data_IF_456125537300
#
_entry.id   IF_456125537300
#
_cell.length_a   1.000
_cell.length_b   1.000
_cell.length_c   1.000
_cell.angle_alpha   90.00
_cell.angle_beta   90.00
_cell.angle_gamma   90.00
#
_symmetry.space_group_name_H-M   'P 1'
#
loop_
_entity.id
_entity.type
_entity.pdbx_description
1 polymer ?
#
# COMPACT_ATOMS: atom_id res chain seq x y z
N UNK A 1 -9.80 41.93 90.23
CA UNK A 1 -8.94 42.11 89.37
C UNK A 1 -7.81 41.01 88.71
N UNK A 2 -8.86 39.59 88.00
CA UNK A 2 -7.99 38.72 87.48
C UNK A 2 -8.53 38.49 86.18
N UNK A 3 -8.72 39.65 85.18
CA UNK A 3 -9.12 39.68 83.64
C UNK A 3 -8.34 39.85 82.27
N UNK A 4 -7.43 40.45 83.02
CA UNK A 4 -6.10 40.67 82.07
C UNK A 4 -4.69 39.36 81.79
N UNK A 5 -4.95 38.80 82.55
CA UNK A 5 -3.84 38.05 82.00
C UNK A 5 -3.89 36.66 81.22
N UNK A 6 -4.93 36.60 80.76
CA UNK A 6 -5.22 35.15 80.36
C UNK A 6 -5.34 35.57 78.45
N UNK A 7 -5.99 36.53 78.40
CA UNK A 7 -5.81 37.05 77.17
C UNK A 7 -4.48 37.09 76.10
N UNK A 8 -3.21 37.51 76.84
CA UNK A 8 -2.17 37.93 76.84
C UNK A 8 -0.94 36.63 76.61
N UNK A 9 -1.26 35.33 77.64
CA UNK A 9 -0.27 34.34 77.09
C UNK A 9 -0.94 33.64 76.55
N UNK A 10 -2.00 33.45 75.93
CA UNK A 10 -2.85 32.85 74.78
C UNK A 10 -2.21 33.63 73.43
N UNK A 11 -1.85 34.44 73.43
CA UNK A 11 -0.86 35.51 72.27
C UNK A 11 0.00 35.18 72.55
N UNK A 12 0.60 35.21 73.21
CA UNK A 12 2.31 34.86 73.23
C UNK A 12 2.72 33.21 72.77
N UNK A 13 2.08 32.26 73.33
CA UNK A 13 1.96 31.04 72.90
C UNK A 13 1.67 30.53 71.49
N UNK A 14 0.87 31.41 70.83
CA UNK A 14 0.20 31.25 69.00
C UNK A 14 1.61 32.18 68.55
N UNK A 15 1.66 33.15 68.50
CA UNK A 15 3.19 33.31 67.96
C UNK A 15 4.71 32.74 68.50
N UNK A 16 4.74 32.22 69.33
CA UNK A 16 6.24 31.54 69.82
C UNK A 16 5.70 30.50 68.63
N UNK A 17 4.85 29.59 68.27
CA UNK A 17 4.46 28.17 67.49
C UNK A 17 4.68 29.01 65.52
N UNK A 18 3.98 29.88 65.79
CA UNK A 18 4.35 30.48 64.37
C UNK A 18 5.63 30.23 64.20
N UNK A 19 6.36 31.18 65.20
CA UNK A 19 7.57 31.54 64.67
C UNK A 19 8.63 30.34 64.50
N UNK A 20 8.15 29.09 65.84
CA UNK A 20 9.20 28.39 65.73
C UNK A 20 8.76 27.48 64.61
N UNK A 21 7.82 27.09 63.64
CA UNK A 21 7.29 26.96 62.62
C UNK A 21 8.18 27.00 61.38
N UNK A 22 8.32 28.92 61.28
CA UNK A 22 8.85 29.32 60.45
C UNK A 22 10.10 29.34 60.12
N UNK A 23 10.98 29.32 61.77
CA UNK A 23 12.13 28.75 61.62
C UNK A 23 12.90 27.33 61.43
N UNK A 24 11.76 26.42 61.16
CA UNK A 24 11.58 24.89 60.98
C UNK A 24 11.71 25.12 59.44
N UNK A 25 10.86 25.78 58.89
CA UNK A 25 10.68 25.95 57.59
C UNK A 25 12.09 26.49 56.92
N UNK A 26 12.65 27.36 57.46
CA UNK A 26 13.79 28.28 56.91
C UNK A 26 14.99 27.47 57.19
N UNK A 27 15.19 26.64 58.34
CA UNK A 27 16.25 25.47 58.31
C UNK A 27 16.23 24.71 57.40
N UNK A 28 15.12 23.95 56.92
CA UNK A 28 15.08 23.36 56.08
C UNK A 28 15.18 23.53 54.57
N UNK A 29 14.82 24.79 53.98
CA UNK A 29 15.23 25.27 53.18
C UNK A 29 17.13 26.00 52.84
N UNK A 30 17.47 26.00 54.13
CA UNK A 30 19.17 26.22 53.78
C UNK A 30 19.56 24.78 53.56
N UNK A 31 19.40 23.87 54.16
CA UNK A 31 20.13 22.44 54.03
C UNK A 31 19.91 21.90 52.44
N UNK A 32 18.80 22.16 52.23
CA UNK A 32 18.19 21.83 50.48
C UNK A 32 19.07 22.72 49.34
N UNK A 33 19.48 23.59 49.74
CA UNK A 33 20.05 24.73 48.86
C UNK A 33 21.64 24.09 48.80
N UNK A 34 22.61 23.04 49.83
CA UNK A 34 23.46 22.75 50.28
C UNK A 34 23.56 21.51 49.31
N UNK A 35 22.65 20.88 49.58
CA UNK A 35 22.60 19.19 48.93
C UNK A 35 22.48 19.69 47.26
N UNK A 36 21.74 20.72 46.84
CA UNK A 36 21.09 21.17 45.46
C UNK A 36 23.23 21.37 44.70
N UNK A 37 23.78 22.01 45.65
CA UNK A 37 24.96 22.76 45.80
C UNK A 37 26.15 21.53 44.90
N UNK A 38 25.78 20.61 45.96
CA UNK A 38 27.13 19.88 46.62
C UNK A 38 26.59 18.75 45.17
N UNK A 39 25.89 18.56 44.76
CA UNK A 39 25.36 17.86 43.41
C UNK A 39 25.95 18.00 42.32
N UNK A 40 25.33 19.69 42.37
CA UNK A 40 26.23 20.25 41.15
C UNK A 40 27.72 19.98 41.03
N UNK A 41 28.29 20.56 42.04
CA UNK A 41 29.65 20.56 42.07
C UNK A 41 30.20 18.87 42.01
N UNK A 42 30.16 18.22 42.54
CA UNK A 42 30.06 16.46 41.98
C UNK A 42 30.21 16.61 40.57
N UNK A 43 28.83 16.84 39.72
CA UNK A 43 28.80 16.73 38.87
C UNK A 43 30.30 17.09 37.75
N UNK A 44 30.39 18.52 38.24
CA UNK A 44 31.02 19.26 37.38
C UNK A 44 32.68 18.06 37.81
N UNK A 45 32.51 17.67 38.74
CA UNK A 45 33.87 17.27 38.66
C UNK A 45 34.20 16.00 38.57
N UNK A 46 32.93 15.07 38.38
CA UNK A 46 32.65 13.71 37.60
C UNK A 46 32.93 14.00 36.14
N UNK A 47 32.80 15.10 35.55
CA UNK A 47 32.65 15.15 33.93
C UNK A 47 33.94 15.46 33.58
N UNK A 48 34.83 16.00 35.11
CA UNK A 48 36.31 17.06 34.26
C UNK A 48 37.27 15.50 34.17
N UNK A 49 36.63 14.27 34.76
CA UNK A 49 37.34 13.18 34.93
C UNK A 49 37.46 11.90 34.05
N UNK A 50 36.10 12.22 33.06
CA UNK A 50 36.28 11.64 31.82
C UNK A 50 37.59 11.58 31.06
N UNK A 51 38.19 10.36 30.51
CA UNK A 51 39.57 10.20 30.13
C UNK A 51 38.84 11.15 28.16
N UNK A 52 39.90 11.97 28.04
CA UNK A 52 39.80 12.85 26.86
C UNK A 52 39.64 12.06 25.59
N UNK A 53 39.70 10.78 25.67
CA UNK A 53 39.68 9.90 24.21
C UNK A 53 38.07 9.86 24.33
N UNK A 54 36.97 10.14 25.18
CA UNK A 54 35.29 10.03 25.20
C UNK A 54 34.90 10.67 24.26
N UNK A 55 35.71 12.44 23.86
CA UNK A 55 34.76 13.28 22.50
C UNK A 55 35.62 12.07 21.52
N UNK A 56 34.71 10.94 21.43
CA UNK A 56 34.72 10.38 20.16
C UNK A 56 33.96 11.60 19.37
N UNK A 57 34.79 11.41 17.89
CA UNK A 57 34.08 12.59 16.82
C UNK A 57 33.15 12.09 16.85
N UNK A 58 32.33 13.19 17.16
CA UNK A 58 30.76 13.10 16.54
C UNK A 58 30.89 13.20 15.03
N UNK A 59 31.57 12.25 14.40
CA UNK A 59 31.18 11.86 12.89
C UNK A 59 29.71 12.03 13.35
N UNK A 60 29.13 13.04 12.30
CA UNK A 60 27.28 13.06 11.90
C UNK A 60 27.49 11.54 11.27
N UNK A 61 26.67 10.56 12.41
CA UNK A 61 26.17 9.26 12.33
C UNK A 61 25.59 9.28 10.76
N UNK A 62 26.55 8.59 10.17
CA UNK A 62 26.25 8.81 8.71
C UNK A 62 24.74 8.63 8.13
N UNK A 63 23.92 9.74 7.88
CA UNK A 63 22.24 9.15 7.19
C UNK A 63 22.47 8.30 6.24
N UNK A 64 22.62 7.28 6.31
CA UNK A 64 22.55 5.92 5.32
C UNK A 64 20.60 5.84 5.41
N UNK A 65 20.47 6.08 3.88
CA UNK A 65 19.54 5.28 2.83
C UNK A 65 19.07 3.61 3.01
N UNK A 66 19.76 2.98 2.86
CA UNK A 66 20.26 1.41 3.04
C UNK A 66 21.20 1.04 3.10
N UNK A 67 20.91 -0.45 3.59
CA UNK A 67 21.82 -1.16 3.52
C UNK A 67 22.16 -2.65 2.87
N UNK A 68 23.04 -3.31 2.17
CA UNK A 68 23.27 -4.84 2.19
C UNK A 68 24.44 -5.73 2.69
N UNK A 69 23.66 -6.56 3.47
CA UNK A 69 24.84 -7.33 4.60
C UNK A 69 25.16 -6.04 5.34
N UNK A 70 26.28 -5.57 5.37
CA UNK A 70 26.70 -5.14 7.00
C UNK A 70 27.12 -3.45 6.12
N UNK A 71 27.11 -3.37 4.68
CA UNK A 71 27.45 -2.24 4.02
C UNK A 71 26.68 -1.30 4.01
N UNK A 72 26.54 0.38 4.47
CA UNK A 72 25.50 1.14 4.49
C UNK A 72 25.87 2.29 3.15
N UNK A 73 24.77 2.23 2.63
CA UNK A 73 24.98 3.46 0.99
C UNK A 73 24.02 4.53 1.66
N UNK A 74 24.82 5.72 1.22
CA UNK A 74 24.01 7.23 1.42
C UNK A 74 22.63 7.40 0.73
N UNK A 75 22.82 6.69 -0.08
CA UNK A 75 21.42 7.47 -1.38
C UNK A 75 21.10 5.57 -1.90
N UNK A 76 19.54 5.42 -1.74
CA UNK A 76 18.95 4.77 -2.10
C UNK A 76 19.20 4.35 -3.34
N UNK A 77 19.90 4.73 -4.78
CA UNK A 77 20.18 4.46 -6.02
C UNK A 77 21.72 3.91 -5.36
N UNK A 78 22.57 4.32 -4.94
CA UNK A 78 23.95 3.58 -4.99
C UNK A 78 23.63 1.67 -4.27
N UNK A 79 23.03 1.83 -3.43
CA UNK A 79 22.00 0.68 -3.31
C UNK A 79 21.92 -0.41 -3.99
N UNK A 80 20.68 -0.20 -4.98
CA UNK A 80 20.11 -0.43 -6.48
C UNK A 80 21.76 -0.89 -7.31
N UNK A 81 22.43 0.18 -7.04
CA UNK A 81 23.54 -0.15 -8.38
C UNK A 81 24.73 -1.30 -7.81
N UNK A 82 24.40 -1.36 -6.47
CA UNK A 82 25.78 -2.49 -6.00
C UNK A 82 25.05 -3.92 -5.74
N UNK A 83 23.77 -3.90 -5.82
CA UNK A 83 22.81 -4.60 -5.47
C UNK A 83 23.54 -6.26 -6.63
N UNK A 84 23.96 -7.65 -6.07
CA UNK A 84 23.65 -8.79 -6.51
C UNK A 84 22.94 -9.90 -6.27
N UNK A 85 22.57 -10.62 -7.50
CA UNK A 85 22.11 -11.96 -7.30
C UNK A 85 21.96 -12.49 -5.92
N UNK A 86 20.69 -12.62 -5.71
CA UNK A 86 19.83 -13.21 -4.03
C UNK A 86 20.30 -12.30 -3.10
N UNK A 87 20.82 -11.02 -3.20
CA UNK A 87 21.43 -10.37 -2.20
C UNK A 87 19.77 -9.28 -1.38
N UNK A 88 19.54 -8.73 -0.41
CA UNK A 88 18.85 -7.63 0.12
C UNK A 88 18.97 -6.31 -0.03
N UNK A 89 18.71 -5.37 -0.53
CA UNK A 89 18.53 -4.32 0.00
C UNK A 89 17.48 -3.84 1.38
N UNK A 90 18.23 -3.03 2.76
CA UNK A 90 16.97 -2.66 3.26
C UNK A 90 17.16 -1.70 3.78
N UNK A 91 16.08 -0.62 3.43
CA UNK A 91 15.72 0.20 4.67
C UNK A 91 16.20 0.88 5.00
N UNK A 92 16.62 2.34 5.81
CA UNK A 92 16.98 2.52 7.02
C UNK A 92 15.91 3.52 7.34
N UNK A 93 15.88 4.17 6.31
CA UNK A 93 14.93 5.05 6.90
C UNK A 93 14.15 5.88 5.53
N UNK A 94 13.15 6.74 5.70
CA UNK A 94 12.23 7.57 4.55
C UNK A 94 13.32 8.21 3.70
N UNK A 95 12.71 7.91 2.54
CA UNK A 95 13.59 7.95 1.44
C UNK A 95 12.80 8.95 0.43
N UNK A 96 13.42 10.26 -0.04
CA UNK A 96 12.35 10.73 -1.41
C UNK A 96 13.30 10.58 -2.11
N UNK A 97 12.65 9.98 -3.60
CA UNK A 97 13.56 9.53 -4.37
C UNK A 97 13.46 10.92 -5.47
N UNK A 98 14.40 11.43 -5.87
CA UNK A 98 14.20 12.82 -6.80
C UNK A 98 14.47 12.34 -8.43
N UNK A 99 15.04 10.89 -8.87
CA UNK A 99 15.01 10.45 -10.34
C UNK A 99 14.21 9.37 -10.60
N UNK A 100 14.01 8.25 -11.78
CA UNK A 100 13.73 6.65 -12.14
C UNK A 100 15.17 6.10 -11.30
N UNK A 101 15.18 4.97 -10.29
CA UNK A 101 15.82 3.67 -10.35
C UNK A 101 15.12 2.87 -11.15
N UNK A 102 16.42 2.46 -11.96
CA UNK A 102 16.95 1.75 -13.08
C UNK A 102 17.05 0.73 -12.32
N UNK A 103 16.35 -0.28 -12.81
CA UNK A 103 16.87 -2.24 -12.52
C UNK A 103 16.95 -2.44 -14.28
N UNK A 104 18.14 -3.00 -14.17
CA UNK A 104 18.32 -3.69 -15.42
C UNK A 104 19.32 -4.94 -14.88
N UNK A 105 19.73 -5.67 -16.14
CA UNK A 105 20.91 -6.80 -16.38
C UNK A 105 20.48 -7.95 -16.09
N UNK A 106 20.98 -9.56 -15.18
CA UNK A 106 20.77 -10.18 -14.56
C UNK A 106 20.82 -9.98 -13.35
N UNK A 107 19.35 -9.78 -12.45
CA UNK A 107 19.90 -9.70 -10.71
C UNK A 107 18.42 -10.04 -10.54
N UNK A 108 18.23 -10.80 -9.56
CA UNK A 108 17.02 -11.59 -8.88
C UNK A 108 16.99 -11.03 -7.39
N UNK A 109 16.62 -10.09 -6.66
CA UNK A 109 17.14 -9.60 -5.40
C UNK A 109 16.03 -9.10 -4.57
N UNK A 110 15.97 -8.80 -3.19
CA UNK A 110 15.28 -8.18 -2.48
C UNK A 110 15.43 -6.90 -1.99
N UNK A 111 13.94 -5.69 -1.98
CA UNK A 111 13.67 -4.89 -1.48
C UNK A 111 13.36 -4.98 0.03
N UNK A 112 13.80 -5.01 1.36
CA UNK A 112 13.09 -4.95 2.09
C UNK A 112 12.98 -3.54 2.63
N UNK A 113 11.41 -2.71 2.83
CA UNK A 113 11.13 -1.39 3.08
C UNK A 113 10.98 -1.07 4.90
N UNK A 114 11.51 -2.25 5.77
CA UNK A 114 11.96 -2.43 6.88
C UNK A 114 11.03 -1.06 7.70
N UNK A 115 9.60 -1.07 7.42
CA UNK A 115 8.44 -0.12 7.90
C UNK A 115 8.96 1.23 7.59
N UNK A 116 9.73 1.71 6.52
CA UNK A 116 9.72 2.71 6.31
C UNK A 116 9.38 3.02 4.45
N UNK A 117 9.08 4.52 3.80
CA UNK A 117 8.95 4.49 3.29
C UNK A 117 9.33 5.01 1.79
N UNK A 118 9.55 4.61 0.79
CA UNK A 118 9.87 5.26 -0.45
C UNK A 118 8.78 6.24 -1.21
N UNK A 119 9.12 7.32 -1.35
CA UNK A 119 8.08 8.20 -2.07
C UNK A 119 8.86 9.09 -3.62
N UNK A 120 8.41 9.15 -4.21
CA UNK A 120 8.77 9.63 -5.34
C UNK A 120 8.61 11.10 -5.26
N UNK A 121 9.46 12.35 -5.87
CA UNK A 121 9.52 13.36 -5.49
C UNK A 121 7.70 14.33 -6.20
N UNK A 122 7.00 14.49 -5.77
CA UNK A 122 5.82 14.97 -5.74
C UNK A 122 6.13 16.54 -6.57
N UNK A 123 7.35 17.32 -6.49
CA UNK A 123 7.27 18.62 -7.68
C UNK A 123 7.81 18.08 -8.91
N UNK A 124 8.33 16.57 -9.19
CA UNK A 124 9.09 16.09 -10.65
C UNK A 124 7.76 15.11 -10.98
N UNK A 125 6.71 15.35 -10.95
CA UNK A 125 6.25 14.53 -11.79
C UNK A 125 6.22 14.16 -12.99
N UNK A 126 6.53 15.67 -14.06
CA UNK A 126 6.80 15.58 -15.56
C UNK A 126 8.15 15.28 -15.74
N UNK A 127 9.00 14.85 -14.91
CA UNK A 127 10.16 14.03 -15.25
C UNK A 127 10.38 12.77 -14.53
N UNK A 128 9.57 12.28 -13.32
CA UNK A 128 9.80 11.09 -13.30
C UNK A 128 8.49 10.37 -13.89
N UNK A 129 8.64 9.55 -15.30
CA UNK A 129 7.57 9.13 -15.87
C UNK A 129 7.01 7.58 -14.91
N UNK A 130 8.25 7.04 -14.63
CA UNK A 130 7.90 5.34 -13.41
C UNK A 130 9.21 5.90 -12.65
N UNK A 131 9.05 5.65 -11.11
CA UNK A 131 9.42 5.56 -10.13
C UNK A 131 10.60 4.55 -10.09
N UNK A 132 9.79 3.66 -10.32
CA UNK A 132 11.00 2.31 -10.95
C UNK A 132 10.51 1.84 -11.94
N UNK A 133 11.78 1.20 -13.21
CA UNK A 133 12.09 0.82 -14.58
C UNK A 133 12.44 -0.28 -14.71
N UNK A 134 11.81 -1.36 -14.42
CA UNK A 134 12.11 -2.87 -14.34
C UNK A 134 12.60 -3.20 -15.72
N UNK A 135 13.41 -4.01 -16.41
CA UNK A 135 14.31 -3.74 -17.73
C UNK A 135 15.54 -4.54 -17.52
N UNK A 136 15.07 -6.07 -17.36
CA UNK A 136 15.88 -7.28 -16.45
C UNK A 136 15.67 -8.55 -16.75
N UNK A 137 16.63 -8.95 -16.33
CA UNK A 137 16.27 -10.53 -16.30
C UNK A 137 16.49 -11.21 -14.74
N UNK A 138 14.97 -11.49 -14.19
CA UNK A 138 14.91 -11.82 -13.28
C UNK A 138 14.08 -11.76 -12.64
N UNK A 139 13.75 -11.40 -10.92
CA UNK A 139 13.06 -10.73 -9.92
C UNK A 139 13.37 -9.68 -9.14
N UNK A 140 12.25 -8.90 -8.70
CA UNK A 140 12.62 -7.40 -8.10
C UNK A 140 11.50 -8.18 -6.67
N UNK A 141 12.04 -8.92 -5.73
CA UNK A 141 10.86 -8.93 -4.70
C UNK A 141 11.28 -7.69 -3.94
N UNK A 142 9.38 -7.34 -3.59
CA UNK A 142 9.35 -6.55 -2.40
C UNK A 142 9.13 -7.16 -1.01
N UNK A 143 9.39 -6.42 -0.09
CA UNK A 143 8.70 -7.02 0.94
C UNK A 143 8.85 -5.99 2.35
N UNK A 144 8.17 -6.26 3.65
CA UNK A 144 8.39 -5.59 4.64
C UNK A 144 8.80 -6.48 5.49
N UNK A 145 9.76 -6.75 6.47
CA UNK A 145 10.17 -7.35 7.48
C UNK A 145 9.50 -7.20 9.06
N UNK A 146 9.31 -6.10 8.37
CA UNK A 146 8.44 -5.63 10.19
C UNK A 146 6.80 -6.26 10.65
N UNK A 147 6.42 -6.90 11.71
CA UNK A 147 5.42 -7.31 11.85
C UNK A 147 4.46 -6.68 11.27
N UNK A 148 4.47 -5.16 11.35
CA UNK A 148 3.01 -4.41 11.22
C UNK A 148 2.68 -4.16 9.36
N UNK A 149 4.14 -4.43 8.74
CA UNK A 149 3.71 -3.77 7.50
C UNK A 149 3.44 -2.18 6.72
N UNK A 150 4.35 -1.67 7.99
CA UNK A 150 3.62 -0.37 7.60
C UNK A 150 4.30 0.12 6.45
N UNK A 151 5.50 -0.04 5.67
CA UNK A 151 6.36 0.12 4.33
C UNK A 151 6.07 0.08 3.45
N UNK A 152 5.91 1.31 2.72
CA UNK A 152 5.31 1.68 1.54
C UNK A 152 6.22 2.48 0.60
N UNK A 153 5.50 2.26 -0.74
CA UNK A 153 6.48 2.61 -1.65
C UNK A 153 4.94 3.66 -3.07
N UNK A 154 5.42 4.93 -2.54
CA UNK A 154 4.58 5.97 -3.15
C UNK A 154 4.92 6.46 -4.24
N UNK A 155 4.13 6.71 -5.60
CA UNK A 155 4.47 7.24 -6.61
C UNK A 155 3.03 8.16 -6.95
N UNK A 156 4.01 9.23 -7.91
CA UNK A 156 2.64 10.33 -8.20
C UNK A 156 2.38 10.30 -10.03
N UNK A 157 2.09 9.41 -10.76
CA UNK A 157 2.02 9.07 -12.16
C UNK A 157 1.17 10.37 -12.77
N UNK A 158 1.62 11.08 -13.98
CA UNK A 158 1.29 12.26 -14.36
C UNK A 158 0.10 11.74 -15.20
N UNK A 159 -0.32 12.69 -15.84
CA UNK A 159 -1.48 11.93 -16.90
C UNK A 159 -1.03 11.18 -18.69
N UNK A 160 0.39 10.86 -18.45
CA UNK A 160 0.40 9.88 -19.24
C UNK A 160 0.52 8.71 -19.13
N UNK A 161 -0.32 7.66 -20.05
CA UNK A 161 0.02 6.24 -20.30
C UNK A 161 0.76 4.94 -19.52
N UNK A 162 1.68 5.40 -19.86
CA UNK A 162 3.37 4.85 -19.35
C UNK A 162 3.91 5.72 -17.70
N UNK A 163 2.96 6.51 -17.25
CA UNK A 163 3.04 6.87 -15.98
C UNK A 163 2.95 5.75 -15.09
N UNK A 164 3.55 5.66 -14.11
CA UNK A 164 3.49 4.29 -13.06
C UNK A 164 4.41 4.60 -11.93
N UNK A 165 4.12 3.78 -10.66
CA UNK A 165 4.84 4.06 -9.53
C UNK A 165 5.94 2.60 -10.14
N UNK A 166 5.55 1.63 -10.79
CA UNK A 166 6.48 0.68 -11.41
C UNK A 166 6.11 0.38 -12.93
N UNK A 167 7.46 0.64 -13.60
CA UNK A 167 6.89 0.12 -15.08
C UNK A 167 7.66 -1.46 -14.97
N UNK A 168 7.02 -2.07 -15.65
CA UNK A 168 7.91 -3.66 -15.75
C UNK A 168 7.49 -3.83 -17.20
N UNK A 169 8.96 -3.52 -18.09
CA UNK A 169 8.90 -3.71 -18.98
C UNK A 169 9.58 -5.18 -19.53
N UNK A 170 10.28 -5.76 -18.49
CA UNK A 170 11.40 -7.08 -18.51
C UNK A 170 11.20 -7.66 -16.92
N UNK A 171 11.49 -8.45 -16.82
CA UNK A 171 11.48 -9.29 -15.94
C UNK A 171 10.35 -9.75 -15.08
N UNK A 172 10.44 -9.47 -13.06
CA UNK A 172 9.12 -10.21 -12.13
C UNK A 172 9.07 -9.01 -11.25
N UNK A 173 8.04 -8.63 -11.35
CA UNK A 173 8.08 -7.67 -9.68
C UNK A 173 7.50 -8.84 -9.17
N UNK A 174 7.66 -8.92 -7.44
CA UNK A 174 7.61 -9.99 -7.03
C UNK A 174 6.82 -9.23 -5.39
N UNK A 175 5.61 -9.11 -5.06
CA UNK A 175 5.20 -9.24 -3.82
C UNK A 175 4.58 -9.70 -2.86
N UNK A 176 5.66 -9.78 -1.91
CA UNK A 176 5.79 -10.67 -0.19
C UNK A 176 5.38 -9.95 0.51
N UNK A 177 4.45 -8.75 0.55
CA UNK A 177 3.94 -7.82 1.46
C UNK A 177 5.11 -6.42 1.82
N UNK A 178 3.83 -5.40 1.23
CA UNK A 178 4.51 -4.20 1.64
C UNK A 178 3.02 -3.55 0.85
N UNK A 179 2.94 -2.18 0.93
CA UNK A 179 2.29 -1.12 0.24
C UNK A 179 3.11 -0.76 -1.15
N UNK A 180 2.49 -0.50 -1.99
CA UNK A 180 2.70 0.06 -3.53
C UNK A 180 1.28 1.10 -3.54
N UNK A 181 1.30 2.82 -3.59
CA UNK A 181 0.65 3.22 -3.89
C UNK A 181 0.87 4.59 -4.55
N UNK A 182 -0.11 4.48 -5.84
CA UNK A 182 0.21 5.27 -6.98
C UNK A 182 -1.09 6.35 -6.46
N UNK A 183 -0.56 7.86 -6.19
CA UNK A 183 -1.26 9.16 -5.90
C UNK A 183 -1.41 9.88 -7.33
N UNK A 184 -2.69 10.60 -8.14
CA UNK A 184 -3.08 11.12 -8.68
C UNK A 184 -2.86 12.64 -7.41
N UNK A 185 -2.09 13.30 -7.75
CA UNK A 185 -2.38 14.63 -7.00
C UNK A 185 -3.03 15.66 -7.59
N UNK A 186 -3.82 15.76 -9.24
CA UNK A 186 -4.72 16.38 -9.56
C UNK A 186 -5.99 16.15 -9.38
N UNK A 187 -6.42 17.40 -9.01
CA UNK A 187 -8.22 17.42 -8.34
C UNK A 187 -8.37 18.31 -9.75
N UNK A 188 -7.84 18.53 -11.01
CA UNK A 188 -7.97 19.36 -12.24
C UNK A 188 -9.12 18.99 -13.08
N UNK A 189 -9.35 17.98 -13.05
CA UNK A 189 -10.71 17.16 -13.59
C UNK A 189 -10.69 16.63 -14.64
N UNK A 190 -8.91 16.18 -15.05
CA UNK A 190 -8.31 15.98 -16.68
C UNK A 190 -8.24 13.93 -15.46
N UNK A 191 -8.52 13.02 -16.52
CA UNK A 191 -8.53 11.96 -16.01
C UNK A 191 -6.96 11.47 -16.21
N UNK A 192 -6.04 11.32 -14.89
CA UNK A 192 -5.05 10.83 -14.78
C UNK A 192 -5.13 9.62 -14.99
N UNK A 193 -4.15 9.01 -16.30
CA UNK A 193 -4.62 7.64 -16.64
C UNK A 193 -3.36 6.98 -16.56
N UNK A 194 -2.53 7.75 -16.08
CA UNK A 194 -1.07 6.17 -14.79
C UNK A 194 -1.63 5.30 -14.18
N UNK A 195 -0.48 4.35 -13.59
CA UNK A 195 -0.94 3.02 -13.08
C UNK A 195 -0.48 3.27 -11.79
N UNK A 196 -0.71 2.14 -10.74
CA UNK A 196 0.81 1.73 -9.71
C UNK A 196 1.60 1.18 -10.57
N UNK A 197 0.95 -0.43 -10.88
CA UNK A 197 2.11 -1.11 -11.64
C UNK A 197 1.41 -1.28 -13.39
N UNK A 198 2.53 -0.69 -13.93
CA UNK A 198 2.38 -0.89 -15.46
C UNK A 198 3.45 -2.26 -16.25
N UNK A 199 2.97 -2.87 -16.66
CA UNK A 199 3.75 -4.35 -17.42
C UNK A 199 3.16 -4.12 -18.73
N UNK A 200 4.37 -4.46 -19.73
CA UNK A 200 4.65 -4.40 -20.81
C UNK A 200 5.46 -5.38 -21.04
N UNK A 201 5.51 -5.79 -22.63
CA UNK A 201 6.46 -5.99 -23.19
C UNK A 201 7.16 -7.58 -22.29
N UNK A 202 6.11 -8.26 -22.05
CA UNK A 202 6.09 -9.59 -21.55
C UNK A 202 6.55 -9.35 -20.08
N UNK A 203 6.61 -8.29 -19.17
CA UNK A 203 6.87 -7.93 -17.86
C UNK A 203 5.60 -8.76 -16.84
N UNK A 204 6.02 -8.76 -15.57
CA UNK A 204 5.28 -9.73 -15.02
C UNK A 204 4.93 -9.07 -13.87
N UNK A 205 4.11 -9.75 -12.71
CA UNK A 205 3.85 -9.16 -11.65
C UNK A 205 3.24 -10.68 -10.92
N UNK A 206 3.51 -10.86 -9.94
CA UNK A 206 3.41 -12.19 -9.05
C UNK A 206 2.98 -11.39 -7.55
N UNK A 207 2.37 -11.72 -6.82
CA UNK A 207 1.64 -10.97 -5.31
C UNK A 207 1.18 -12.44 -4.72
N UNK A 208 2.45 -12.53 -3.66
CA UNK A 208 1.69 -13.19 -2.46
C UNK A 208 0.80 -12.65 -1.09
N UNK A 209 1.33 -11.47 -0.98
CA UNK A 209 0.91 -10.41 -0.40
C UNK A 209 1.35 -9.16 -0.60
N UNK A 210 0.25 -8.05 0.38
CA UNK A 210 0.90 -6.84 0.37
C UNK A 210 -0.76 -6.37 -0.27
N UNK A 211 -0.70 -4.75 -0.44
CA UNK A 211 -1.27 -3.50 -0.88
C UNK A 211 -1.33 -3.07 -2.27
N UNK A 212 -1.28 -3.17 -3.05
CA UNK A 212 -1.51 -2.13 -4.59
C UNK A 212 -2.85 -1.55 -4.36
N UNK A 213 -2.52 -0.18 -4.39
CA UNK A 213 -3.55 0.94 -4.06
C UNK A 213 -3.16 1.92 -5.53
N UNK A 214 -4.34 2.59 -5.94
CA UNK A 214 -4.21 3.79 -6.95
C UNK A 214 -5.88 4.53 -6.46
N UNK A 215 -5.42 5.92 -7.23
CA UNK A 215 -6.43 6.76 -7.74
C UNK A 215 -6.45 7.40 -8.48
N UNK A 216 -5.84 6.61 -9.30
CA UNK A 216 -5.60 7.07 -10.89
C UNK A 216 -6.41 6.30 -11.87
N UNK A 217 -6.13 5.98 -13.08
CA UNK A 217 -6.95 5.36 -13.93
C UNK A 217 -6.98 3.84 -13.52
N UNK A 218 -6.17 3.50 -14.02
CA UNK A 218 -5.79 2.07 -13.18
C UNK A 218 -4.35 1.71 -12.00
N UNK A 219 -5.42 0.40 -11.28
CA UNK A 219 -4.07 0.49 -10.10
C UNK A 219 -2.69 -0.91 -10.70
N UNK A 220 -3.55 -1.96 -11.72
CA UNK A 220 -2.43 -2.82 -12.56
C UNK A 220 -2.99 -2.55 -14.17
N UNK A 221 -1.68 -2.05 -14.95
CA UNK A 221 -2.36 -2.03 -16.23
C UNK A 221 -1.62 -3.24 -16.96
N UNK A 222 -1.67 -3.92 -17.96
CA UNK A 222 -0.82 -5.23 -18.37
C UNK A 222 -1.74 -4.98 -19.98
N UNK A 223 -0.59 -4.95 -20.58
CA UNK A 223 -0.24 -4.82 -22.20
C UNK A 223 0.59 -5.87 -22.89
N UNK A 224 0.47 -6.43 -23.92
CA UNK A 224 2.03 -6.57 -24.97
C UNK A 224 2.53 -8.16 -24.29
N UNK A 225 1.58 -8.71 -24.16
CA UNK A 225 2.00 -10.26 -23.52
C UNK A 225 2.05 -10.71 -21.95
N UNK A 226 2.51 -9.21 -21.46
CA UNK A 226 2.35 -9.45 -19.83
C UNK A 226 1.38 -10.11 -19.32
N UNK A 227 1.80 -10.40 -18.13
CA UNK A 227 1.28 -11.73 -16.98
C UNK A 227 1.26 -11.15 -15.35
N UNK A 228 0.53 -11.47 -14.93
CA UNK A 228 -0.12 -11.26 -13.57
C UNK A 228 -0.43 -12.63 -12.50
N UNK A 229 -0.18 -12.73 -11.95
CA UNK A 229 -0.80 -13.89 -10.67
C UNK A 229 -0.74 -13.43 -9.22
N UNK A 230 -2.01 -13.66 -8.70
CA UNK A 230 -2.38 -13.03 -7.65
C UNK A 230 -2.72 -14.32 -7.14
N UNK A 231 -2.09 -14.53 -5.25
CA UNK A 231 -2.19 -15.84 -4.46
C UNK A 231 -2.58 -14.80 -3.08
N UNK A 232 -2.74 -14.31 -2.89
CA UNK A 232 -3.21 -13.55 -2.26
C UNK A 232 -2.92 -11.70 -1.91
N UNK A 233 -3.32 -10.85 -0.91
CA UNK A 233 -3.39 -9.69 -0.95
C UNK A 233 -4.75 -8.44 -1.33
N UNK A 234 -4.27 -7.36 -1.79
CA UNK A 234 -5.50 -6.56 -1.90
C UNK A 234 -4.94 -5.26 -3.12
N UNK A 235 -5.64 -5.81 -4.09
CA UNK A 235 -5.16 -4.58 -5.37
C UNK A 235 -6.39 -3.70 -5.30
N UNK A 236 -6.19 -2.42 -5.21
CA UNK A 236 -7.37 -1.74 -5.24
C UNK A 236 -7.42 -0.64 -5.89
N UNK A 237 -8.46 0.30 -6.34
CA UNK A 237 -8.95 1.28 -7.24
C UNK A 237 -9.95 1.83 -6.28
N UNK A 238 -9.28 3.29 -5.49
CA UNK A 238 -9.69 4.72 -5.16
C UNK A 238 -10.32 5.54 -5.76
N UNK A 239 -10.22 5.08 -7.21
CA UNK A 239 -10.94 6.31 -8.00
C UNK A 239 -12.06 6.85 -8.52
N UNK A 240 -12.25 7.83 -7.97
CA UNK A 240 -14.33 8.31 -7.90
C UNK A 240 -14.26 9.15 -9.14
N UNK A 241 -13.14 9.55 -9.98
CA UNK A 241 -13.63 10.62 -11.37
C UNK A 241 -13.86 9.77 -12.34
N UNK A 242 -15.17 9.84 -13.43
CA UNK A 242 -15.54 9.56 -14.43
C UNK A 242 -15.99 7.93 -14.46
N UNK A 243 -15.78 7.74 -15.34
CA UNK A 243 -16.26 6.34 -15.78
C UNK A 243 -14.50 6.07 -15.51
N UNK A 244 -13.64 6.32 -14.66
CA UNK A 244 -11.96 5.52 -14.65
C UNK A 244 -11.71 5.13 -13.48
N UNK A 245 -11.15 4.21 -12.88
CA UNK A 245 -10.99 3.55 -11.81
C UNK A 245 -11.04 1.91 -11.88
N UNK A 246 -9.98 1.37 -12.74
CA UNK A 246 -9.77 0.25 -12.88
C UNK A 246 -8.75 -0.52 -11.83
N UNK A 247 -9.05 -1.30 -10.92
CA UNK A 247 -7.71 -2.00 -10.31
C UNK A 247 -7.06 -2.89 -11.04
N UNK A 248 -7.49 -3.63 -12.46
CA UNK A 248 -6.91 -4.48 -13.34
C UNK A 248 -7.42 -4.83 -14.49
N UNK A 249 -6.92 -3.63 -15.77
CA UNK A 249 -6.94 -4.02 -16.71
C UNK A 249 -5.85 -4.70 -17.49
N UNK A 250 -6.33 -5.44 -18.17
CA UNK A 250 -5.29 -6.41 -19.04
C UNK A 250 -6.07 -6.26 -20.62
N UNK A 251 -5.15 -6.18 -21.63
CA UNK A 251 -5.43 -6.01 -23.08
C UNK A 251 -4.54 -6.38 -23.74
N UNK A 252 -4.92 -6.57 -25.46
CA UNK A 252 -3.95 -7.39 -26.01
C UNK A 252 -2.62 -8.27 -25.63
N UNK A 253 -3.29 -9.32 -25.63
CA UNK A 253 -2.44 -10.63 -24.84
C UNK A 253 -2.04 -10.45 -23.38
N UNK A 254 -2.79 -9.53 -22.85
CA UNK A 254 -2.03 -9.53 -21.20
C UNK A 254 -2.94 -10.67 -20.56
N UNK A 255 -1.89 -11.29 -19.51
CA UNK A 255 -2.95 -12.80 -18.74
C UNK A 255 -3.04 -12.45 -17.20
N UNK A 256 -4.08 -12.90 -16.57
CA UNK A 256 -4.45 -12.91 -15.11
C UNK A 256 -4.85 -14.23 -14.59
N UNK A 257 -4.13 -14.93 -13.44
CA UNK A 257 -4.17 -15.91 -12.98
C UNK A 257 -4.54 -15.43 -11.46
N UNK A 258 -5.40 -15.57 -11.29
CA UNK A 258 -6.31 -15.25 -9.82
C UNK A 258 -7.07 -16.09 -9.37
N UNK A 259 -5.81 -16.48 -8.15
CA UNK A 259 -5.53 -18.07 -7.27
C UNK A 259 -6.29 -17.46 -5.83
N UNK A 260 -6.29 -15.98 -5.30
CA UNK A 260 -6.87 -15.54 -3.83
C UNK A 260 -7.01 -13.93 -3.86
N UNK A 261 -6.80 -13.39 -2.62
CA UNK A 261 -6.79 -11.89 -2.70
C UNK A 261 -7.87 -11.50 -2.84
N UNK A 262 -7.77 -9.99 -2.89
CA UNK A 262 -8.68 -9.24 -3.72
C UNK A 262 -8.88 -8.52 -4.52
N UNK A 263 -9.42 -8.17 -5.42
CA UNK A 263 -9.59 -7.35 -6.96
C UNK A 263 -10.12 -6.46 -6.54
N UNK A 264 -10.44 -4.82 -6.72
CA UNK A 264 -11.27 -4.05 -5.42
C UNK A 264 -11.23 -3.02 -6.41
N UNK A 265 -12.55 -2.76 -6.31
CA UNK A 265 -12.83 -1.22 -7.36
C UNK A 265 -13.60 -0.36 -6.31
N UNK A 266 -13.85 0.68 -6.41
CA UNK A 266 -14.58 1.72 -5.98
C UNK A 266 -15.81 2.51 -6.92
N UNK A 267 -15.50 2.66 -8.32
CA UNK A 267 -16.05 3.08 -9.15
C UNK A 267 -16.47 2.75 -10.23
N UNK A 268 -15.57 2.31 -10.93
CA UNK A 268 -15.68 1.29 -12.29
C UNK A 268 -15.40 -0.46 -12.15
N UNK A 269 -14.94 -1.21 -13.45
CA UNK A 269 -14.94 -2.56 -13.12
C UNK A 269 -13.67 -2.60 -12.39
N UNK A 270 -14.01 -4.01 -11.58
CA UNK A 270 -12.61 -4.31 -10.43
C UNK A 270 -11.86 -5.06 -11.42
N UNK A 271 -12.08 -5.76 -12.76
CA UNK A 271 -11.32 -6.33 -13.61
C UNK A 271 -12.18 -5.79 -14.67
N UNK A 272 -10.78 -5.62 -15.78
CA UNK A 272 -11.76 -5.20 -17.11
C UNK A 272 -10.67 -5.81 -18.16
N UNK A 273 -10.62 -6.36 -18.98
CA UNK A 273 -10.60 -7.41 -20.06
C UNK A 273 -10.78 -7.17 -21.42
N UNK A 274 -9.94 -6.55 -22.62
CA UNK A 274 -10.39 -5.93 -23.83
C UNK A 274 -9.48 -6.31 -24.78
N UNK A 275 -9.57 -6.06 -25.94
CA UNK A 275 -9.01 -6.30 -27.68
C UNK A 275 -8.35 -8.11 -27.25
N UNK A 276 -7.72 -8.34 -27.99
CA UNK A 276 -7.58 -9.28 -28.73
C UNK A 276 -6.49 -10.31 -27.48
N UNK A 277 -6.97 -11.81 -27.85
CA UNK A 277 -5.14 -12.33 -27.03
C UNK A 277 -5.23 -12.42 -25.95
N UNK A 278 -6.28 -11.61 -24.74
CA UNK A 278 -6.37 -11.52 -23.46
C UNK A 278 -6.82 -12.77 -22.32
N UNK A 279 -6.04 -13.33 -21.79
CA UNK A 279 -6.80 -14.67 -20.99
C UNK A 279 -6.44 -14.42 -19.50
N UNK A 280 -7.92 -14.20 -18.65
CA UNK A 280 -8.27 -14.78 -17.50
C UNK A 280 -8.43 -16.13 -16.66
N UNK A 281 -7.83 -16.63 -15.52
CA UNK A 281 -8.38 -17.53 -14.99
C UNK A 281 -8.45 -17.14 -13.67
N UNK A 282 -8.98 -17.73 -12.97
CA UNK A 282 -9.88 -17.54 -12.07
C UNK A 282 -9.93 -18.46 -10.64
N UNK A 283 -9.59 -19.61 -10.23
CA UNK A 283 -9.51 -20.33 -9.28
C UNK A 283 -10.02 -19.87 -7.96
N UNK A 284 -9.55 -18.59 -7.21
CA UNK A 284 -10.33 -18.61 -6.09
C UNK A 284 -10.23 -17.03 -5.87
N UNK A 285 -10.15 -16.25 -4.64
CA UNK A 285 -10.38 -14.81 -4.14
C UNK A 285 -11.41 -14.39 -4.59
N UNK A 286 -11.59 -12.62 -4.63
CA UNK A 286 -12.76 -12.10 -4.78
C UNK A 286 -12.40 -10.84 -5.73
N UNK A 287 -13.43 -10.48 -6.65
CA UNK A 287 -13.35 -9.54 -7.73
C UNK A 287 -14.78 -8.92 -7.22
N UNK A 288 -14.52 -7.48 -6.72
CA UNK A 288 -15.40 -6.54 -6.55
C UNK A 288 -15.32 -4.98 -6.95
N UNK A 289 -16.71 -4.42 -7.48
CA UNK A 289 -17.10 -3.05 -7.92
C UNK A 289 -17.78 -3.04 -6.90
N UNK A 290 -18.28 -1.54 -6.40
CA UNK A 290 -19.54 -1.02 -5.80
C UNK A 290 -20.34 -0.19 -6.85
N UNK A 291 -20.17 -0.57 -8.67
CA UNK A 291 -20.86 0.62 -9.56
C UNK A 291 -20.90 0.41 -10.49
N UNK A 292 -19.92 -0.18 -11.34
CA UNK A 292 -20.40 -0.96 -13.21
C UNK A 292 -20.28 -2.45 -13.28
N UNK A 293 -20.10 -2.73 -12.13
CA UNK A 293 -19.69 -4.50 -12.27
C UNK A 293 -18.59 -4.75 -11.68
N UNK A 294 -18.55 -6.09 -11.46
CA UNK A 294 -17.18 -7.13 -11.16
C UNK A 294 -16.44 -7.26 -12.33
N UNK A 295 -16.62 -7.70 -13.09
CA UNK A 295 -15.96 -7.90 -14.25
C UNK A 295 -16.91 -7.28 -15.84
N UNK A 296 -15.58 -7.03 -16.56
CA UNK A 296 -16.03 -7.13 -18.18
C UNK A 296 -15.00 -7.35 -18.96
N UNK A 297 -15.05 -8.00 -20.11
CA UNK A 297 -14.76 -8.73 -20.64
C UNK A 297 -15.21 -8.47 -22.35
N UNK A 298 -14.76 -7.69 -22.78
CA UNK A 298 -14.98 -6.73 -24.11
C UNK A 298 -14.04 -7.04 -25.12
N UNK A 299 -14.24 -8.03 -26.41
CA UNK A 299 -13.36 -8.44 -27.41
C UNK A 299 -13.16 -9.68 -28.23
N UNK A 300 -12.37 -9.79 -29.59
CA UNK A 300 -12.17 -11.01 -30.02
C UNK A 300 -11.30 -11.99 -29.52
N UNK A 301 -11.67 -13.29 -28.99
CA UNK A 301 -10.61 -14.60 -28.80
C UNK A 301 -9.95 -13.91 -27.82
N UNK A 302 -10.84 -13.42 -26.72
CA UNK A 302 -10.47 -13.30 -25.06
C UNK A 302 -11.19 -14.69 -24.56
N UNK A 303 -10.46 -14.88 -23.60
CA UNK A 303 -10.76 -16.54 -22.43
C UNK A 303 -11.11 -15.82 -21.23
N UNK A 304 -11.98 -16.51 -20.55
CA UNK A 304 -12.24 -15.74 -19.11
C UNK A 304 -12.61 -17.32 -18.63
N UNK A 305 -12.01 -18.12 -17.31
CA UNK A 305 -12.18 -19.49 -16.70
C UNK A 305 -12.47 -18.91 -15.96
N UNK A 306 -13.21 -19.67 -15.19
CA UNK A 306 -13.86 -19.43 -13.45
C UNK A 306 -14.11 -21.18 -13.47
N UNK A 307 -12.93 -21.35 -12.22
CA UNK A 307 -13.37 -22.43 -11.36
C UNK A 307 -13.75 -22.44 -10.38
N UNK A 308 -14.00 -21.05 -9.51
CA UNK A 308 -13.75 -20.74 -8.23
C UNK A 308 -13.80 -19.38 -8.18
N UNK A 309 -13.47 -18.55 -6.77
CA UNK A 309 -13.64 -17.10 -6.83
C UNK A 309 -15.34 -16.39 -6.31
N UNK A 310 -15.49 -15.66 -6.08
CA UNK A 310 -16.67 -14.97 -5.57
C UNK A 310 -16.49 -13.50 -6.66
N UNK A 311 -17.45 -13.19 -7.36
CA UNK A 311 -17.43 -11.82 -8.55
C UNK A 311 -18.36 -11.13 -7.23
N UNK A 312 -18.17 -9.75 -6.85
CA UNK A 312 -19.60 -9.39 -5.92
C UNK A 312 -19.85 -7.82 -7.32
N UNK A 313 -20.52 -7.67 -7.98
CA UNK A 313 -20.68 -5.78 -8.98
C UNK A 313 -21.96 -5.47 -8.61
N UNK A 314 -21.81 -4.13 -8.33
CA UNK A 314 -23.37 -3.50 -8.37
C UNK A 314 -23.38 -3.07 -9.38
N UNK A 315 -24.55 -2.68 -10.03
CA UNK A 315 -25.04 -2.16 -10.76
C UNK A 315 -26.14 -1.37 -10.85
N UNK A 316 -26.40 0.01 -11.01
CA UNK A 316 -27.76 0.47 -10.68
C UNK A 316 -28.49 0.44 -11.53
N UNK A 317 -28.40 0.27 -13.02
CA UNK A 317 -29.49 -0.08 -13.81
C UNK A 317 -29.81 -1.42 -14.64
N UNK A 318 -31.35 -1.80 -14.85
CA UNK A 318 -31.75 -2.76 -14.42
C UNK A 318 -30.90 -3.81 -15.82
N UNK A 319 -30.19 -3.60 -16.79
CA UNK A 319 -29.69 -4.12 -17.68
C UNK A 319 -27.78 -4.01 -17.53
N UNK A 320 -27.77 -3.70 -16.17
CA UNK A 320 -26.22 -4.02 -16.14
C UNK A 320 -26.27 -5.83 -15.62
N UNK A 321 -24.49 -5.97 -15.38
CA UNK A 321 -24.42 -7.09 -14.95
C UNK A 321 -22.90 -7.33 -14.56
N UNK A 322 -23.01 -7.97 -13.23
CA UNK A 322 -22.11 -8.16 -12.59
C UNK A 322 -20.96 -8.55 -12.99
N UNK A 323 -21.17 -9.67 -14.03
CA UNK A 323 -19.85 -10.14 -14.86
C UNK A 323 -20.51 -9.63 -16.71
N UNK A 324 -19.78 -9.07 -17.37
CA UNK A 324 -20.29 -8.63 -18.71
C UNK A 324 -19.16 -9.28 -19.56
N UNK A 325 -19.92 -9.94 -20.46
CA UNK A 325 -19.05 -10.90 -21.71
C UNK A 325 -19.70 -10.40 -23.22
N UNK A 326 -18.43 -9.98 -23.80
CA UNK A 326 -19.09 -9.03 -24.69
C UNK A 326 -18.67 -9.97 -26.53
N UNK A 327 -19.30 -9.76 -27.09
CA UNK A 327 -19.73 -10.24 -28.36
C UNK A 327 -17.65 -10.84 -29.24
N UNK A 328 -17.46 -12.34 -28.94
CA UNK A 328 -16.46 -12.73 -29.74
C UNK A 328 -15.15 -13.18 -28.34
N UNK A 329 -15.84 -12.86 -27.30
CA UNK A 329 -15.11 -13.89 -26.34
C UNK A 329 -16.12 -14.77 -25.43
N UNK A 330 -15.32 -15.95 -24.80
CA UNK A 330 -15.55 -16.60 -24.31
C UNK A 330 -15.93 -17.04 -23.01
N UNK A 331 -16.56 -17.19 -22.28
CA UNK A 331 -16.36 -17.05 -20.72
C UNK A 331 -17.11 -19.21 -20.22
N UNK A 332 -16.39 -19.41 -19.50
CA UNK A 332 -16.44 -21.08 -18.97
C UNK A 332 -16.69 -21.22 -17.86
N UNK A 333 -17.81 -21.31 -16.58
CA UNK A 333 -18.14 -21.49 -15.26
C UNK A 333 -17.91 -22.80 -15.04
N UNK A 334 -16.69 -23.70 -14.21
CA UNK A 334 -16.87 -24.33 -13.98
C UNK A 334 -17.01 -24.47 -12.79
N UNK A 335 -17.11 -23.46 -11.69
CA UNK A 335 -17.06 -23.32 -10.66
C UNK A 335 -17.20 -21.66 -10.19
N UNK A 336 -17.04 -21.55 -8.96
CA UNK A 336 -16.95 -20.00 -8.77
C UNK A 336 -18.62 -19.31 -7.90
N UNK A 337 -18.63 -18.05 -7.46
CA UNK A 337 -20.04 -17.48 -7.35
C UNK A 337 -19.76 -16.17 -7.71
N UNK A 338 -21.06 -16.09 -8.35
CA UNK A 338 -21.46 -14.33 -9.34
C UNK A 338 -21.88 -13.45 -8.52
N UNK A 339 -22.63 -12.24 -7.64
CA UNK A 339 -23.70 -11.49 -7.21
C UNK A 339 -23.83 -10.27 -7.66
N UNK A 340 -24.69 -9.72 -8.62
CA UNK A 340 -24.99 -8.96 -8.58
C UNK A 340 -25.87 -7.71 -7.41
N UNK A 341 -25.10 -7.60 -6.50
CA UNK A 341 -25.34 -6.46 -5.70
C UNK A 341 -26.72 -4.98 -5.60
N UNK A 342 -26.60 -4.95 -6.91
CA UNK A 342 -27.58 -4.06 -7.30
C UNK A 342 -29.27 -4.18 -8.18
N UNK A 343 -29.49 -3.29 -9.18
CA UNK A 343 -30.18 -3.89 -9.84
C UNK A 343 -30.37 -4.85 -11.25
N UNK A 344 -29.16 -5.09 -11.51
CA UNK A 344 -28.70 -6.01 -12.65
C UNK A 344 -28.67 -7.43 -12.47
N UNK A 345 -28.21 -7.88 -13.66
CA UNK A 345 -28.37 -9.83 -13.31
C UNK A 345 -26.65 -9.95 -12.79
N UNK A 346 -26.44 -11.32 -12.34
CA UNK A 346 -25.29 -11.52 -12.00
C UNK A 346 -24.79 -11.90 -13.49
N UNK A 347 -24.77 -12.38 -14.24
CA UNK A 347 -24.26 -12.26 -15.90
C UNK A 347 -24.90 -12.30 -16.80
N UNK A 348 -24.17 -11.46 -17.98
CA UNK A 348 -24.79 -11.48 -19.65
C UNK A 348 -23.75 -10.73 -20.26
N UNK A 349 -24.30 -10.57 -20.99
CA UNK A 349 -23.57 -9.49 -22.78
C UNK A 349 -24.20 -9.99 -23.70
N UNK A 350 -23.33 -9.80 -24.43
CA UNK A 350 -23.55 -9.75 -26.12
C UNK A 350 -22.89 -10.72 -26.99
N UNK A 351 -22.72 -11.88 -26.30
CA UNK A 351 -22.37 -13.22 -27.12
C UNK A 351 -23.46 -14.48 -26.36
N UNK A 352 -23.00 -15.31 -27.23
CA UNK A 352 -23.70 -16.94 -26.75
C UNK A 352 -23.08 -17.53 -26.74
N UNK A 353 -21.84 -17.46 -26.12
CA UNK A 353 -20.22 -17.89 -25.87
C UNK A 353 -19.94 -17.86 -24.28
N UNK A 354 -21.52 -18.08 -23.41
CA UNK A 354 -20.91 -18.22 -22.03
C UNK A 354 -21.50 -19.58 -21.49
N UNK A 355 -20.85 -20.79 -21.13
CA UNK A 355 -20.98 -21.67 -20.72
C UNK A 355 -20.57 -22.11 -19.32
N UNK A 356 -21.61 -22.93 -19.50
CA UNK A 356 -21.53 -23.62 -17.55
C UNK A 356 -21.23 -24.62 -17.77
N UNK A 357 -20.49 -25.12 -17.90
CA UNK A 357 -19.31 -26.65 -18.21
C UNK A 357 -19.62 -27.67 -16.73
N UNK A 358 -20.71 -27.54 -15.93
CA UNK A 358 -20.67 -28.82 -14.83
C UNK A 358 -19.70 -27.27 -13.79
N UNK A 359 -19.83 -28.23 -12.68
CA UNK A 359 -19.35 -27.93 -11.32
C UNK A 359 -19.89 -27.12 -10.11
N UNK A 360 -21.23 -27.09 -10.29
CA UNK A 360 -22.21 -26.22 -9.87
C UNK A 360 -21.88 -24.81 -9.48
N UNK A 361 -21.23 -23.83 -10.31
CA UNK A 361 -21.20 -22.20 -10.37
C UNK A 361 -22.79 -21.93 -9.87
N UNK A 362 -22.95 -20.89 -9.27
CA UNK A 362 -23.91 -19.71 -8.33
C UNK A 362 -23.74 -18.54 -8.56
N UNK A 363 -25.12 -18.12 -9.49
CA UNK A 363 -25.80 -17.01 -10.04
C UNK A 363 -26.68 -16.45 -9.14
N UNK A 364 -26.69 -15.02 -8.68
CA UNK A 364 -27.43 -14.55 -8.07
C UNK A 364 -27.34 -13.25 -8.06
N UNK A 365 -29.02 -12.59 -8.18
CA UNK A 365 -29.11 -11.57 -8.33
C UNK A 365 -29.79 -10.87 -6.43
N UNK A 366 -29.25 -9.85 -5.85
CA UNK A 366 -29.78 -9.29 -4.88
C UNK A 366 -31.25 -8.84 -4.84
N UNK A 367 -31.93 -9.36 -3.46
CA UNK A 367 -33.02 -8.76 -3.08
C UNK A 367 -33.05 -8.41 -2.52
N UNK A 368 -33.01 -6.41 -2.84
CA UNK A 368 -32.88 -5.45 -2.22
C UNK A 368 -34.28 -5.49 -0.82
N UNK A 369 -35.25 -6.58 -1.05
CA UNK A 369 -36.00 -6.31 0.31
C UNK A 369 -35.74 -7.22 1.41
N UNK A 370 -34.87 -8.10 1.30
CA UNK A 370 -34.35 -9.31 2.08
C UNK A 370 -32.68 -8.69 2.33
N UNK A 371 -32.04 -8.22 1.81
CA UNK A 371 -30.85 -7.76 1.69
C UNK A 371 -29.89 -9.44 1.23
N UNK A 372 -30.60 -9.87 0.52
CA UNK A 372 -29.68 -11.11 0.48
C UNK A 372 -29.34 -11.36 -1.11
N UNK A 373 -28.29 -12.38 -1.49
CA UNK A 373 -28.43 -13.02 -2.73
C UNK A 373 -29.32 -13.95 -2.96
N UNK A 374 -30.19 -13.85 -3.96
CA UNK A 374 -31.13 -15.30 -4.20
C UNK A 374 -30.50 -15.65 -5.83
N UNK A 375 -30.69 -16.96 -5.82
CA UNK A 375 -30.16 -17.78 -6.71
C UNK A 375 -31.11 -17.58 -7.82
N UNK A 376 -30.72 -17.24 -9.01
CA UNK A 376 -31.42 -17.36 -10.51
C UNK A 376 -32.02 -18.59 -10.67
N UNK A 377 -33.74 -18.80 -10.02
CA UNK A 377 -34.01 -19.81 -10.82
C UNK A 377 -34.03 -19.76 -12.24
N UNK A 378 -33.19 -20.98 -12.79
CA UNK A 378 -32.73 -21.65 -13.80
C UNK A 378 -34.42 -21.34 -14.99
#
# INVERSE_FOLDING_TARGET
MKGKNSVFKKGHEFFSAILSQLLSAAKSFKSRKRKIAYGFLSLVLAVSMLPLGAFGTLAAEADYAAQIGTTKYETLNAAFDAVKISQTITLLKDVVVDAPINVSGIKSFTFDLNGKTVESNKSKTDTISSLFYLNFDGNFAIQDSISKKEGKIIGYPSFNADDSVFCVNKGTLVLNGAAIEAVNLNNDGKPNIGSAVLLKNSGKLTMYDGTISANTKNTVYASDSSSAIVYAGLVENLNMSGNNGIAMDFRSGGTLELKGGTIYSKKYFALYIAYSGAKVIVSGGTVRSEFAGAAHILGQGLEFLVSGGSFEGYTENNYGYAVTVGSGSIAVFTGGEVCNTGNGRAIGGYTDKIYIAGGSPVFRTYDLSKKICRLLKT
#
